data_IF_478840145037
#
_entry.id   IF_478840145037
#
_cell.length_a   1.000
_cell.length_b   1.000
_cell.length_c   1.000
_cell.angle_alpha   90.00
_cell.angle_beta   90.00
_cell.angle_gamma   90.00
#
_symmetry.space_group_name_H-M   'P 1'
#
loop_
_entity.id
_entity.type
_entity.pdbx_description
1 polymer ?
#
# COMPACT_ATOMS: atom_id res chain seq x y z
N UNK A 1 2.70 -17.51 -6.28
CA UNK A 1 2.65 -17.08 -5.09
C UNK A 1 3.34 -15.93 -4.89
N UNK A 2 2.57 -14.39 -4.94
CA UNK A 2 3.45 -13.09 -5.28
C UNK A 2 2.87 -12.25 -3.83
N UNK A 3 3.69 -11.67 -3.22
CA UNK A 3 3.68 -10.40 -1.92
C UNK A 3 3.14 -9.58 -2.40
N UNK A 4 1.89 -9.00 -2.49
CA UNK A 4 1.38 -7.92 -3.09
C UNK A 4 1.44 -6.67 -1.47
N UNK A 5 1.61 -5.49 -1.69
CA UNK A 5 2.05 -4.54 -0.45
C UNK A 5 1.14 -3.73 -0.89
N UNK A 6 0.49 -3.03 0.36
CA UNK A 6 -0.85 -2.32 0.26
C UNK A 6 -0.43 -1.51 1.38
N UNK A 7 -1.49 -0.12 1.23
CA UNK A 7 -1.03 0.41 2.53
C UNK A 7 -2.52 0.57 2.99
N UNK A 8 -2.91 0.30 4.22
CA UNK A 8 -4.52 0.28 4.47
C UNK A 8 -4.29 1.52 5.73
N UNK A 9 -5.72 2.12 5.97
CA UNK A 9 -5.71 3.21 6.71
C UNK A 9 -7.38 2.94 7.49
N UNK A 10 -7.53 3.39 8.12
CA UNK A 10 -9.04 3.72 9.06
C UNK A 10 -9.48 4.74 9.10
N UNK A 11 -10.86 4.98 8.25
CA UNK A 11 -11.13 6.57 7.85
C UNK A 11 -11.62 6.70 9.52
N UNK A 12 -11.51 7.96 9.52
CA UNK A 12 -12.41 8.87 10.79
C UNK A 12 -13.34 9.26 11.10
N UNK A 13 -14.18 9.68 9.95
CA UNK A 13 -15.35 9.74 9.63
C UNK A 13 -16.23 8.09 9.70
N UNK A 14 -16.23 7.03 9.36
CA UNK A 14 -17.14 6.04 9.06
C UNK A 14 -16.46 4.59 9.88
N UNK A 15 -14.93 4.76 10.01
CA UNK A 15 -14.40 3.64 11.10
C UNK A 15 -13.78 2.71 9.82
N UNK A 16 -14.28 2.39 8.51
CA UNK A 16 -13.96 1.60 8.00
C UNK A 16 -12.57 1.54 7.62
N UNK A 17 -11.93 0.51 6.95
CA UNK A 17 -10.50 0.05 6.57
C UNK A 17 -10.22 -0.01 4.89
N UNK A 18 -9.46 1.10 4.89
CA UNK A 18 -9.59 1.58 3.54
C UNK A 18 -7.75 1.31 2.85
N UNK A 19 -7.44 1.05 1.23
CA UNK A 19 -6.64 0.58 0.88
C UNK A 19 -6.24 1.84 0.11
N UNK A 20 -5.37 3.06 0.46
CA UNK A 20 -4.26 4.08 0.20
C UNK A 20 -4.02 3.82 -1.13
N UNK A 21 -3.17 2.82 -1.31
CA UNK A 21 -1.81 2.41 -2.21
C UNK A 21 -1.62 0.91 -2.17
N UNK A 22 -1.43 0.47 -2.98
CA UNK A 22 -0.55 -1.07 -3.29
C UNK A 22 0.24 -1.25 -4.63
N UNK A 23 1.53 -1.97 -4.31
CA UNK A 23 2.73 -2.19 -4.80
C UNK A 23 3.08 -3.62 -5.25
N UNK A 24 3.51 -4.54 -6.14
CA UNK A 24 4.35 -5.43 -5.48
C UNK A 24 5.65 -5.21 -5.14
N UNK A 25 6.17 -3.95 -5.09
CA UNK A 25 7.41 -3.20 -4.24
C UNK A 25 7.14 -2.94 -3.47
N UNK A 26 8.00 -3.18 -2.26
CA UNK A 26 7.55 -2.66 -0.82
C UNK A 26 8.15 -0.98 -0.62
N UNK A 27 9.09 -0.97 -1.41
CA UNK A 27 9.94 0.26 -1.29
C UNK A 27 9.26 1.36 -1.98
N UNK A 28 8.04 1.10 -2.76
CA UNK A 28 7.14 2.33 -3.23
C UNK A 28 6.03 2.28 -2.55
N UNK A 29 5.35 1.38 -1.94
CA UNK A 29 4.55 1.36 -0.91
C UNK A 29 4.88 2.07 0.46
N UNK A 30 6.60 2.01 0.84
CA UNK A 30 6.99 3.01 2.04
C UNK A 30 7.11 4.39 1.69
N UNK A 31 7.51 4.42 0.23
CA UNK A 31 7.94 6.00 -0.47
C UNK A 31 6.72 7.03 -0.58
N UNK A 32 5.41 6.02 -0.97
CA UNK A 32 4.05 6.77 -1.15
C UNK A 32 3.36 6.68 0.27
N UNK A 33 3.85 5.73 1.22
CA UNK A 33 3.49 6.10 2.91
C UNK A 33 4.03 7.08 3.12
N UNK A 34 5.38 7.78 3.21
CA UNK A 34 6.55 8.52 3.30
C UNK A 34 5.84 10.17 3.14
N UNK A 35 5.47 10.05 1.91
CA UNK A 35 4.90 11.29 1.21
C UNK A 35 3.82 11.70 1.07
N UNK A 36 3.04 9.99 1.57
CA UNK A 36 1.43 11.23 1.68
C UNK A 36 0.96 10.88 3.27
N UNK A 37 1.47 10.62 3.11
CA UNK A 37 1.11 10.02 5.25
C UNK A 37 0.52 11.62 6.03
N UNK A 38 1.40 13.02 5.78
CA UNK A 38 0.30 13.93 6.36
C UNK A 38 -0.65 14.04 6.15
N UNK A 39 -0.77 14.20 4.63
CA UNK A 39 -1.84 14.51 3.96
C UNK A 39 -3.34 13.66 4.62
N UNK A 40 -3.21 12.11 4.49
CA UNK A 40 -3.38 10.92 4.88
C UNK A 40 -4.15 11.00 6.27
N UNK A 41 -2.89 11.86 7.06
CA UNK A 41 -3.19 11.62 8.61
C UNK A 41 -4.61 12.98 8.87
N UNK A 42 -5.09 13.75 7.93
CA UNK A 42 -6.12 14.64 7.95
C UNK A 42 -7.32 13.86 8.14
N UNK A 43 -8.01 12.61 7.31
CA UNK A 43 -8.55 12.10 7.42
C UNK A 43 -8.62 10.58 7.79
N UNK A 44 -7.61 10.15 7.60
CA UNK A 44 -7.24 8.54 8.07
C UNK A 44 -6.59 8.66 9.61
N UNK A 45 -6.76 7.58 10.46
CA UNK A 45 -5.67 6.94 11.61
C UNK A 45 -5.31 5.51 11.08
N UNK A 46 -4.59 5.06 11.82
CA UNK A 46 -4.00 3.68 12.10
C UNK A 46 -3.49 3.11 10.65
N UNK A 47 -2.50 4.44 9.68
CA UNK A 47 -2.19 4.52 8.57
C UNK A 47 -1.25 3.31 8.38
N UNK A 48 -0.87 1.81 7.73
CA UNK A 48 0.32 0.98 7.76
C UNK A 48 0.58 0.75 6.67
N UNK A 49 1.52 0.03 6.69
CA UNK A 49 1.65 -0.99 5.04
C UNK A 49 1.80 -2.57 5.97
N UNK A 50 0.31 -3.32 4.84
CA UNK A 50 0.67 -5.07 5.25
C UNK A 50 0.59 -5.59 3.73
N UNK A 51 1.33 -6.72 3.91
CA UNK A 51 1.45 -7.67 3.05
C UNK A 51 0.26 -8.57 3.12
N UNK A 52 0.38 -9.19 1.67
CA UNK A 52 -1.03 -9.97 1.52
C UNK A 52 -0.26 -11.01 0.23
N UNK A 53 -0.58 -12.45 0.54
CA UNK A 53 0.03 -13.05 -1.09
C UNK A 53 -1.12 -13.38 -1.87
N UNK A 54 -0.59 -13.06 -3.26
CA UNK A 54 -1.65 -12.76 -4.18
C UNK A 54 -1.67 -14.19 -5.23
N UNK A 55 -2.10 -14.44 -6.14
CA UNK A 55 -2.02 -15.30 -7.26
C UNK A 55 -1.58 -15.01 -8.63
N UNK A 56 -1.61 -13.07 -8.54
CA UNK A 56 -1.41 -12.09 -9.49
C UNK A 56 0.26 -11.98 -9.22
N UNK A 57 0.33 -12.12 -10.68
CA UNK A 57 2.65 -12.04 -10.46
C UNK A 57 2.57 -10.56 -11.14
N UNK A 58 3.61 -9.81 -10.47
CA UNK A 58 4.21 -8.65 -10.63
C UNK A 58 4.39 -8.07 -12.32
N UNK A 59 3.83 -7.14 -13.01
CA UNK A 59 4.28 -7.06 -14.17
C UNK A 59 5.82 -6.60 -14.59
N UNK A 60 6.72 -7.49 -15.61
CA UNK A 60 8.13 -7.56 -15.48
C UNK A 60 8.30 -6.17 -16.61
N UNK A 61 7.49 -5.38 -17.21
CA UNK A 61 7.63 -4.40 -17.55
C UNK A 61 7.43 -3.23 -16.87
N UNK A 62 6.63 -3.06 -15.64
CA UNK A 62 6.05 -2.33 -15.02
C UNK A 62 7.29 -2.47 -13.74
N UNK A 63 7.55 -4.00 -13.16
CA UNK A 63 8.96 -4.11 -12.11
C UNK A 63 9.89 -4.88 -12.39
N UNK A 64 10.62 -4.54 -13.37
CA UNK A 64 11.46 -5.20 -13.66
C UNK A 64 13.16 -5.77 -12.57
N UNK A 65 12.87 -4.76 -11.41
CA UNK A 65 13.95 -5.08 -10.53
C UNK A 65 13.38 -6.16 -9.74
N UNK A 66 12.08 -6.93 -9.95
CA UNK A 66 11.50 -8.09 -9.08
C UNK A 66 11.80 -9.40 -9.80
N UNK A 67 12.22 -9.07 -11.39
CA UNK A 67 12.95 -10.30 -11.88
C UNK A 67 14.45 -10.23 -12.44
#
# INVERSE_FOLDING_TARGET
MSIYYEVKAVCKEDGETEVLYGSFNRHEAIDELDAERDWWKEDYKQIKIVARNTSDEPDPEIYPELY
#
